data_IF_698150233716
#
_entry.id   IF_698150233716
#
_cell.length_a   1.000
_cell.length_b   1.000
_cell.length_c   1.000
_cell.angle_alpha   90.00
_cell.angle_beta   90.00
_cell.angle_gamma   90.00
#
_symmetry.space_group_name_H-M   'P 1'
#
loop_
_entity.id
_entity.type
_entity.pdbx_description
1 polymer ?
#
# COMPACT_ATOMS: atom_id res chain seq x y z
N UNK A 1 20.56 22.97 15.56
CA UNK A 1 18.87 22.76 15.55
C UNK A 1 19.15 21.90 16.82
N UNK A 2 18.06 21.94 17.75
CA UNK A 2 17.89 21.19 19.08
C UNK A 2 16.94 19.78 18.98
N UNK A 3 17.24 18.89 18.95
CA UNK A 3 16.01 17.91 18.98
C UNK A 3 15.01 17.91 20.31
N UNK A 4 13.99 17.59 20.42
CA UNK A 4 12.74 17.38 21.43
C UNK A 4 12.70 16.15 21.39
N UNK A 5 12.74 15.92 22.73
CA UNK A 5 12.33 14.14 23.38
C UNK A 5 11.25 14.11 23.57
N UNK A 6 10.38 15.52 23.77
CA UNK A 6 8.55 15.13 24.00
C UNK A 6 8.07 14.70 22.89
N UNK A 7 8.33 14.54 21.63
CA UNK A 7 7.86 15.01 20.64
C UNK A 7 6.69 14.10 20.34
N UNK A 8 5.55 13.81 20.00
CA UNK A 8 4.70 12.93 19.81
C UNK A 8 4.40 12.66 18.52
N UNK A 9 4.68 11.18 18.08
CA UNK A 9 4.46 11.12 16.87
C UNK A 9 2.77 10.24 16.32
N UNK A 10 2.34 10.95 15.79
CA UNK A 10 1.45 10.52 15.05
C UNK A 10 0.85 9.63 13.93
N UNK A 11 0.64 8.48 13.44
CA UNK A 11 0.69 7.38 12.44
C UNK A 11 -0.72 7.40 12.06
N UNK A 12 -1.06 7.67 10.97
CA UNK A 12 -2.32 7.02 10.08
C UNK A 12 -2.32 6.42 9.06
N UNK A 13 -2.83 5.02 9.09
CA UNK A 13 -2.50 4.14 8.15
C UNK A 13 -3.66 3.95 7.27
N UNK A 14 -3.84 3.88 6.27
CA UNK A 14 -5.17 3.64 5.64
C UNK A 14 -5.15 1.96 5.28
N UNK A 15 -6.02 1.67 5.66
CA UNK A 15 -5.94 0.42 5.57
C UNK A 15 -7.58 -0.13 4.51
N UNK A 16 -7.24 -0.33 3.31
CA UNK A 16 -8.04 -0.89 2.54
C UNK A 16 -7.95 -1.57 1.25
N UNK A 17 -8.71 -2.16 0.64
CA UNK A 17 -8.34 -3.01 -0.61
C UNK A 17 -7.48 -2.87 -1.48
N UNK A 18 -7.04 -3.77 -2.19
CA UNK A 18 -5.87 -3.48 -3.46
C UNK A 18 -6.04 -2.35 -4.47
N UNK A 19 -5.84 -1.88 -4.89
CA UNK A 19 -6.45 -0.50 -6.16
C UNK A 19 -6.40 -1.48 -7.14
N UNK A 20 -7.33 -1.93 -7.59
CA UNK A 20 -7.70 -2.26 -9.18
C UNK A 20 -7.28 -1.45 -9.96
N UNK A 21 -6.26 -1.22 -10.86
CA UNK A 21 -5.67 -0.76 -12.04
C UNK A 21 -6.46 -1.22 -12.98
N UNK A 22 -7.41 0.09 -13.89
CA UNK A 22 -8.10 -0.23 -15.16
C UNK A 22 -7.56 -0.55 -16.57
N UNK A 23 -6.12 -0.97 -16.64
CA UNK A 23 -5.06 -0.83 -17.86
C UNK A 23 -5.83 -1.33 -19.20
N UNK A 24 -7.35 -2.01 -18.68
CA UNK A 24 -7.94 -2.78 -20.29
C UNK A 24 -9.13 -1.60 -20.51
N UNK A 25 -9.24 -0.76 -19.95
CA UNK A 25 -10.18 0.48 -20.01
C UNK A 25 -9.98 1.39 -20.62
N UNK A 26 -10.51 2.00 -22.00
CA UNK A 26 -9.94 3.00 -22.27
C UNK A 26 -9.90 4.31 -21.72
N UNK A 27 -10.72 4.37 -20.88
CA UNK A 27 -10.95 5.82 -20.13
C UNK A 27 -9.67 5.84 -19.30
N UNK A 28 -9.11 4.90 -18.82
CA UNK A 28 -7.92 5.32 -18.20
C UNK A 28 -7.02 5.87 -19.33
N UNK A 29 -6.55 5.76 -20.01
CA UNK A 29 -5.90 5.96 -20.90
C UNK A 29 -6.03 7.31 -21.82
N UNK A 30 -6.86 7.72 -21.34
CA UNK A 30 -7.63 9.19 -22.00
C UNK A 30 -6.50 10.13 -21.50
N UNK A 31 -5.96 10.26 -20.52
CA UNK A 31 -4.34 11.64 -20.26
C UNK A 31 -3.35 10.83 -20.98
N UNK A 32 -3.21 9.90 -21.08
CA UNK A 32 -1.97 9.23 -21.56
C UNK A 32 -1.59 8.51 -22.82
N UNK A 33 -1.24 10.03 -23.48
CA UNK A 33 -1.54 9.70 -25.50
C UNK A 33 -0.06 9.52 -25.34
N UNK A 34 0.01 8.71 -26.51
CA UNK A 34 1.72 8.38 -27.28
C UNK A 34 2.49 7.52 -26.19
N UNK A 35 1.79 6.90 -25.77
CA UNK A 35 2.23 5.18 -24.59
C UNK A 35 2.21 4.16 -25.28
N UNK A 36 3.30 3.61 -25.94
CA UNK A 36 3.69 2.88 -26.76
C UNK A 36 2.47 1.32 -25.96
N UNK A 37 1.74 0.47 -26.67
CA UNK A 37 1.27 -0.23 -26.02
C UNK A 37 2.07 -2.00 -25.55
N UNK A 38 3.47 -2.13 -26.22
CA UNK A 38 4.66 -2.50 -25.99
C UNK A 38 5.12 -2.59 -24.51
N UNK A 39 4.83 -1.52 -24.15
CA UNK A 39 5.48 -0.86 -22.68
C UNK A 39 4.34 -2.13 -21.07
N UNK A 40 2.98 -1.55 -21.89
CA UNK A 40 2.15 -2.50 -20.80
C UNK A 40 2.35 -3.44 -20.99
N UNK A 41 2.46 -4.25 -22.03
CA UNK A 41 2.93 -5.78 -22.28
C UNK A 41 4.02 -6.35 -21.59
N UNK A 42 5.05 -5.68 -21.50
CA UNK A 42 6.16 -6.00 -20.76
C UNK A 42 5.83 -5.75 -19.09
N UNK A 43 5.02 -5.38 -18.78
CA UNK A 43 4.85 -4.88 -17.37
C UNK A 43 3.63 -5.93 -17.34
N UNK A 44 3.03 -5.98 -17.87
CA UNK A 44 2.04 -7.78 -17.83
C UNK A 44 2.50 -9.03 -17.78
N UNK A 45 3.71 -9.18 -18.60
CA UNK A 45 4.43 -10.11 -18.79
C UNK A 45 5.06 -10.73 -17.11
N UNK A 46 5.72 -9.16 -16.85
CA UNK A 46 6.48 -9.00 -15.69
C UNK A 46 5.52 -9.63 -14.33
N UNK A 47 4.55 -9.01 -14.32
CA UNK A 47 3.22 -9.41 -13.49
C UNK A 47 3.26 -11.10 -13.10
N UNK A 48 2.92 -11.40 -13.94
CA UNK A 48 2.94 -12.87 -14.48
C UNK A 48 3.63 -13.77 -14.43
N UNK A 49 5.18 -13.39 -14.41
CA UNK A 49 6.66 -13.86 -14.17
C UNK A 49 6.67 -13.69 -12.58
N UNK A 50 6.17 -13.08 -11.80
CA UNK A 50 6.49 -12.72 -10.47
C UNK A 50 5.42 -12.45 -9.41
N UNK A 51 4.48 -13.83 -9.96
CA UNK A 51 3.12 -13.75 -8.88
C UNK A 51 3.86 -13.50 -7.14
N UNK A 52 2.62 -12.74 -6.60
CA UNK A 52 3.46 -12.25 -5.32
C UNK A 52 3.35 -13.85 -4.46
N UNK A 53 3.98 -13.81 -3.32
CA UNK A 53 4.15 -15.12 -2.40
C UNK A 53 3.07 -15.44 -1.33
N UNK A 54 2.70 -14.34 -1.42
CA UNK A 54 1.34 -14.08 -0.28
C UNK A 54 0.15 -13.44 -0.74
N UNK A 55 -0.74 -13.84 -0.87
CA UNK A 55 -2.39 -12.52 -1.48
C UNK A 55 -2.08 -10.94 -0.77
N UNK A 56 -2.72 -10.01 -1.99
CA UNK A 56 -2.76 -8.93 -1.52
C UNK A 56 -3.42 -8.74 0.01
N UNK A 57 -2.94 -7.88 0.34
CA UNK A 57 -3.90 -7.53 2.10
C UNK A 57 -5.48 -6.89 1.46
N UNK A 58 -6.64 -7.49 2.06
CA UNK A 58 -7.69 -7.36 1.48
C UNK A 58 -8.52 -7.39 2.54
N UNK A 59 -9.68 -5.88 2.85
CA UNK A 59 -10.73 -5.77 3.93
C UNK A 59 -11.84 -6.28 3.46
N UNK A 60 -12.43 -6.44 2.43
CA UNK A 60 -14.02 -6.84 1.64
C UNK A 60 -14.65 -7.31 2.67
N UNK A 61 -14.02 -8.92 3.08
CA UNK A 61 -14.21 -10.12 3.69
C UNK A 61 -14.39 -9.76 5.20
N UNK A 62 -13.95 -8.52 5.74
CA UNK A 62 -13.69 -8.09 6.93
C UNK A 62 -15.09 -7.28 7.50
N UNK A 63 -16.02 -7.88 8.81
CA UNK A 63 -16.53 -6.78 9.75
C UNK A 63 -15.65 -5.05 9.94
N UNK A 64 -16.61 -4.52 10.40
CA UNK A 64 -16.06 -2.95 10.26
C UNK A 64 -15.29 -3.56 11.85
N UNK A 65 -15.17 -4.25 12.81
CA UNK A 65 -14.45 -4.38 14.36
C UNK A 65 -13.38 -5.24 14.13
N UNK A 66 -13.05 -6.61 12.44
CA UNK A 66 -12.19 -6.62 12.12
C UNK A 66 -11.15 -5.64 11.29
N UNK A 67 -11.88 -4.95 10.71
CA UNK A 67 -11.13 -3.73 9.57
C UNK A 67 -10.56 -3.14 10.82
N UNK A 68 -11.26 -2.27 11.64
CA UNK A 68 -10.73 -1.65 12.94
C UNK A 68 -9.55 -2.05 13.84
N UNK A 69 -9.35 -3.64 13.91
CA UNK A 69 -8.51 -4.38 14.99
C UNK A 69 -7.13 -4.34 13.73
N UNK A 70 -7.60 -4.39 12.32
CA UNK A 70 -6.58 -4.88 11.32
C UNK A 70 -5.62 -3.72 11.16
N UNK A 71 -6.65 -2.27 11.05
CA UNK A 71 -5.74 -0.93 11.21
C UNK A 71 -5.16 -0.91 12.44
N UNK A 72 -5.44 -1.18 13.73
CA UNK A 72 -4.60 -0.93 14.69
C UNK A 72 -3.25 -1.77 14.73
N UNK A 73 -3.07 -3.13 14.86
CA UNK A 73 -1.89 -3.74 14.34
C UNK A 73 -0.78 -3.52 13.50
N UNK A 74 -1.65 -3.12 12.22
CA UNK A 74 -1.18 -2.06 11.29
C UNK A 74 -0.23 -0.80 11.65
N UNK A 75 -0.83 0.12 12.54
CA UNK A 75 -0.04 0.74 12.83
C UNK A 75 0.73 0.67 14.39
N UNK A 76 0.71 0.05 15.19
CA UNK A 76 1.21 -0.61 16.19
C UNK A 76 2.55 -1.24 15.02
N UNK A 77 2.44 -2.38 14.43
CA UNK A 77 3.48 -2.67 13.76
C UNK A 77 4.56 -1.32 12.96
N UNK A 78 3.77 -0.92 12.29
CA UNK A 78 5.00 0.38 12.04
C UNK A 78 5.86 1.17 12.98
N UNK A 79 4.97 1.72 14.49
CA UNK A 79 5.61 1.82 15.17
C UNK A 79 6.90 1.06 15.99
N UNK A 80 6.54 -0.33 15.93
CA UNK A 80 7.76 -1.18 16.29
C UNK A 80 8.75 -1.35 15.87
N UNK A 81 8.33 -1.11 14.55
CA UNK A 81 9.35 -1.37 13.21
C UNK A 81 10.23 0.61 13.16
N UNK A 82 9.71 1.25 13.76
CA UNK A 82 10.48 2.73 13.85
C UNK A 82 11.38 2.92 14.68
N UNK A 83 10.58 2.11 15.70
CA UNK A 83 11.97 2.20 17.02
C UNK A 83 12.86 1.36 17.17
N UNK A 84 12.29 0.25 16.65
CA UNK A 84 13.90 -1.00 16.02
C UNK A 84 14.65 -0.48 14.98
N UNK A 85 14.26 0.31 14.16
CA UNK A 85 15.27 0.27 12.53
C UNK A 85 15.48 1.59 12.64
N UNK A 86 15.08 2.60 12.64
CA UNK A 86 14.46 4.02 12.66
C UNK A 86 15.28 5.10 13.92
N UNK A 87 15.36 4.63 15.35
CA UNK A 87 15.42 5.16 16.29
C UNK A 87 14.72 6.12 16.99
N UNK A 88 13.12 5.97 16.76
CA UNK A 88 11.74 6.56 16.75
C UNK A 88 11.36 6.05 17.99
N UNK A 89 11.74 6.71 19.24
CA UNK A 89 11.56 6.08 20.64
C UNK A 89 10.65 7.05 21.07
#
# INVERSE_FOLDING_TARGET
>A
ERANPDIQFNLEMITRDPLIVPVFKDEYWLTMEGLPAHELATILKWIKQHPPRKPLPSISDKSDAQRLAFEEANVRECFQYARKQLGLS
#
